data_IF_342996127226
#
_entry.id   IF_342996127226
#
_cell.length_a   1.000
_cell.length_b   1.000
_cell.length_c   1.000
_cell.angle_alpha   90.00
_cell.angle_beta   90.00
_cell.angle_gamma   90.00
#
_symmetry.space_group_name_H-M   'P 1'
#
loop_
_entity.id
_entity.type
_entity.pdbx_description
1 polymer ?
#
# COMPACT_ATOMS: atom_id res chain seq x y z
N UNK A 1 -8.52 -47.66 6.12
CA UNK A 1 -8.90 -47.10 4.62
C UNK A 1 -8.54 -45.43 4.74
N UNK A 2 -7.49 -44.75 4.86
CA UNK A 2 -7.24 -43.55 4.89
C UNK A 2 -7.32 -42.87 3.11
N UNK A 3 -7.98 -41.65 3.28
CA UNK A 3 -8.31 -40.50 2.41
C UNK A 3 -7.12 -39.25 2.36
N UNK A 4 -6.67 -39.37 1.06
CA UNK A 4 -5.58 -39.03 0.80
C UNK A 4 -5.97 -37.49 0.82
N UNK A 5 -4.28 -36.55 1.62
CA UNK A 5 -4.46 -34.70 1.52
C UNK A 5 -3.91 -34.25 0.27
N UNK A 6 -4.72 -33.73 -0.58
CA UNK A 6 -4.62 -32.96 -1.44
C UNK A 6 -3.67 -32.14 -1.48
N UNK A 7 -2.28 -31.92 -2.10
CA UNK A 7 -1.27 -30.95 -1.74
C UNK A 7 -1.09 -30.30 -3.12
N UNK A 8 -1.25 -28.74 -2.59
CA UNK A 8 -1.47 -27.75 -3.55
C UNK A 8 0.29 -27.96 -5.23
N UNK A 9 -0.01 -27.88 -6.08
CA UNK A 9 1.13 -28.34 -6.85
C UNK A 9 1.92 -27.20 -7.54
N UNK A 10 3.35 -27.11 -6.99
CA UNK A 10 3.59 -26.12 -7.37
C UNK A 10 3.76 -25.94 -9.25
N UNK A 11 3.58 -25.09 -9.61
CA UNK A 11 3.86 -24.83 -11.10
C UNK A 11 5.06 -24.08 -11.44
N UNK A 12 6.17 -24.71 -11.91
CA UNK A 12 7.07 -24.47 -12.25
C UNK A 12 7.36 -23.95 -13.98
N UNK A 13 7.24 -22.30 -14.49
CA UNK A 13 7.55 -22.14 -15.52
C UNK A 13 9.35 -22.01 -16.03
N UNK A 14 9.71 -22.86 -16.66
CA UNK A 14 11.13 -22.32 -17.46
C UNK A 14 10.78 -21.27 -18.09
N UNK A 15 11.67 -20.44 -17.98
CA UNK A 15 11.67 -19.15 -19.11
C UNK A 15 12.97 -19.51 -19.97
N UNK A 16 12.58 -18.87 -21.42
CA UNK A 16 13.80 -19.14 -22.43
C UNK A 16 14.70 -17.99 -22.31
N UNK A 17 16.04 -18.49 -22.27
CA UNK A 17 17.07 -17.46 -22.15
C UNK A 17 17.49 -17.14 -23.76
N UNK A 18 17.66 -15.65 -23.89
CA UNK A 18 18.06 -15.07 -24.63
C UNK A 18 19.13 -13.92 -24.75
N UNK A 19 20.15 -14.41 -25.76
CA UNK A 19 21.47 -14.04 -25.39
C UNK A 19 21.26 -11.83 -25.45
N UNK A 20 22.03 -11.58 -24.09
CA UNK A 20 22.13 -10.43 -23.63
C UNK A 20 23.17 -9.43 -24.75
N UNK A 21 23.42 -8.88 -25.78
CA UNK A 21 24.00 -7.89 -26.22
C UNK A 21 24.39 -6.39 -25.61
N UNK A 22 25.60 -6.34 -24.91
CA UNK A 22 25.93 -5.06 -24.56
C UNK A 22 26.31 -4.00 -25.10
N UNK A 23 25.19 -2.70 -25.14
CA UNK A 23 25.52 -1.24 -26.38
C UNK A 23 26.03 -0.42 -24.42
N UNK A 24 26.53 -0.30 -24.55
CA UNK A 24 27.04 0.72 -22.94
C UNK A 24 26.81 2.30 -23.71
N UNK A 25 25.30 2.26 -22.77
CA UNK A 25 25.02 3.87 -22.99
C UNK A 25 25.19 4.81 -21.40
N UNK A 26 25.87 5.66 -22.12
CA UNK A 26 26.28 7.10 -21.02
C UNK A 26 24.80 7.09 -19.92
N UNK A 27 25.22 7.16 -18.77
CA UNK A 27 23.66 8.00 -18.12
C UNK A 27 23.92 9.08 -17.68
N UNK A 28 22.99 10.05 -18.42
CA UNK A 28 22.45 11.10 -18.27
C UNK A 28 22.01 11.31 -16.62
N UNK A 29 22.51 12.52 -16.20
CA UNK A 29 21.87 13.18 -15.08
C UNK A 29 20.34 13.23 -14.92
N UNK A 30 20.10 11.66 -14.36
CA UNK A 30 18.39 12.27 -13.92
C UNK A 30 17.95 13.18 -12.99
N UNK A 31 17.38 13.94 -13.53
CA UNK A 31 16.67 15.16 -12.56
C UNK A 31 15.83 14.45 -11.47
N UNK A 32 16.37 14.73 -10.03
CA UNK A 32 15.50 14.50 -9.07
C UNK A 32 14.43 14.28 -8.88
N UNK A 33 13.59 13.34 -9.52
CA UNK A 33 12.53 13.32 -9.93
C UNK A 33 11.23 13.18 -8.16
N UNK A 34 10.04 14.08 -8.54
CA UNK A 34 9.70 14.31 -7.51
C UNK A 34 8.84 13.40 -6.78
N UNK A 35 9.45 13.24 -5.75
CA UNK A 35 9.29 12.47 -4.81
C UNK A 35 7.89 11.99 -4.10
N UNK A 36 7.12 13.11 -4.87
CA UNK A 36 6.05 12.79 -4.10
C UNK A 36 4.76 11.39 -4.53
N UNK A 37 4.12 11.09 -3.57
CA UNK A 37 3.03 10.32 -3.83
C UNK A 37 1.99 10.26 -5.22
N UNK A 38 2.55 9.45 -5.77
CA UNK A 38 2.14 9.59 -6.85
C UNK A 38 0.54 8.56 -7.61
N UNK A 39 0.74 7.67 -7.15
CA UNK A 39 -0.80 6.46 -6.87
C UNK A 39 -1.37 7.15 -6.17
N UNK A 40 -1.26 8.14 -4.98
CA UNK A 40 -2.12 7.99 -4.03
C UNK A 40 -2.83 9.99 -4.70
N UNK A 41 -2.77 9.98 -5.54
CA UNK A 41 -3.35 11.48 -6.58
C UNK A 41 -3.74 11.43 -7.64
N UNK A 42 -3.76 10.11 -8.64
CA UNK A 42 -4.63 9.52 -9.93
C UNK A 42 -5.91 9.90 -9.61
N UNK A 43 -6.35 10.11 -10.54
CA UNK A 43 -7.86 11.45 -10.67
C UNK A 43 -8.65 10.42 -10.04
N UNK A 44 -8.91 9.21 -10.90
CA UNK A 44 -9.99 8.32 -10.08
C UNK A 44 -10.05 7.37 -9.29
N UNK A 45 -10.58 7.66 -8.14
CA UNK A 45 -10.34 6.85 -6.79
C UNK A 45 -10.57 5.19 -7.13
N UNK A 46 -9.78 4.29 -6.97
CA UNK A 46 -10.42 2.48 -7.12
C UNK A 46 -11.79 2.24 -6.91
N UNK A 47 -12.65 1.75 -7.59
CA UNK A 47 -13.50 0.82 -7.94
C UNK A 47 -14.71 1.64 -7.64
N UNK A 48 -14.89 2.91 -7.70
CA UNK A 48 -15.79 4.31 -7.07
C UNK A 48 -15.81 5.10 -8.29
N UNK A 49 -16.83 5.78 -8.78
CA UNK A 49 -16.69 6.66 -10.12
C UNK A 49 -16.59 8.37 -9.21
N UNK A 50 -15.84 8.02 -8.14
CA UNK A 50 -15.57 9.75 -7.50
C UNK A 50 -14.09 10.13 -7.97
N UNK A 51 -13.65 11.31 -8.76
CA UNK A 51 -12.79 11.87 -8.76
C UNK A 51 -12.10 12.66 -7.40
N UNK A 52 -11.09 12.66 -7.67
CA UNK A 52 -10.17 13.30 -6.54
C UNK A 52 -10.12 14.76 -7.25
N UNK A 53 -9.86 15.92 -6.17
CA UNK A 53 -9.26 17.35 -7.02
C UNK A 53 -8.06 17.12 -7.47
N UNK A 54 -7.56 18.08 -8.40
CA UNK A 54 -6.12 17.50 -9.38
C UNK A 54 -5.75 18.39 -8.20
N UNK A 55 -3.89 17.92 -7.51
CA UNK A 55 -2.78 18.04 -6.69
C UNK A 55 -1.64 18.43 -7.69
N UNK A 56 -1.15 19.41 -8.26
CA UNK A 56 -0.23 19.63 -8.74
C UNK A 56 0.95 19.60 -7.92
N UNK A 57 2.43 18.60 -8.05
CA UNK A 57 3.37 18.36 -7.22
C UNK A 57 3.94 19.68 -6.24
N UNK A 58 4.11 21.01 -7.13
CA UNK A 58 3.92 21.68 -6.05
C UNK A 58 3.19 22.47 -5.00
N UNK A 59 1.84 21.60 -5.40
CA UNK A 59 0.97 22.13 -4.10
C UNK A 59 1.07 20.88 -2.94
N UNK A 60 1.37 19.52 -3.06
CA UNK A 60 1.45 18.36 -2.32
C UNK A 60 1.96 18.97 -0.79
N UNK A 61 2.80 19.53 -0.87
CA UNK A 61 3.27 19.60 0.58
C UNK A 61 2.03 20.64 1.22
N UNK A 62 1.48 20.23 2.68
CA UNK A 62 0.21 21.06 3.47
C UNK A 62 0.69 22.52 3.46
N UNK A 63 2.24 23.08 4.04
CA UNK A 63 2.80 24.08 4.04
C UNK A 63 2.75 24.99 3.21
N UNK A 64 2.43 24.30 1.57
CA UNK A 64 2.48 25.63 0.33
C UNK A 64 0.95 25.69 0.75
N UNK A 65 0.91 27.01 0.43
CA UNK A 65 -0.48 27.39 0.29
C UNK A 65 -1.34 26.98 -0.86
N UNK A 66 -2.39 26.61 -0.72
CA UNK A 66 -3.03 26.24 -2.18
C UNK A 66 -4.74 26.78 -1.69
N UNK A 67 -5.11 28.12 -1.78
CA UNK A 67 -6.50 28.56 -1.51
C UNK A 67 -7.94 28.52 -2.13
N UNK A 68 -7.46 27.74 -3.41
CA UNK A 68 -8.39 26.41 -4.17
C UNK A 68 -8.77 25.17 -3.90
N UNK A 69 -8.02 24.63 -2.66
CA UNK A 69 -7.95 23.29 -2.76
C UNK A 69 -9.43 23.06 -1.99
N UNK A 70 -10.37 22.13 -2.60
CA UNK A 70 -11.50 21.91 -1.68
C UNK A 70 -11.64 20.34 -2.20
N UNK A 71 -11.15 19.74 -1.81
CA UNK A 71 -10.89 18.43 -2.15
C UNK A 71 -12.83 17.64 -2.16
N UNK A 72 -12.95 16.92 -2.52
CA UNK A 72 -14.26 16.23 -2.63
C UNK A 72 -14.35 15.51 -1.28
N UNK A 73 -15.44 15.12 -0.43
CA UNK A 73 -15.36 14.09 0.42
C UNK A 73 -16.08 12.71 0.22
N UNK A 74 -15.08 11.76 0.60
CA UNK A 74 -16.10 10.35 0.51
C UNK A 74 -15.27 9.49 1.29
N UNK A 75 -16.47 8.66 1.48
CA UNK A 75 -16.02 7.38 2.14
C UNK A 75 -16.66 6.04 1.87
N UNK A 76 -16.73 5.23 1.47
CA UNK A 76 -17.48 4.03 1.01
C UNK A 76 -18.25 3.45 1.89
N UNK A 77 -19.71 3.52 2.24
CA UNK A 77 -20.39 2.27 3.20
C UNK A 77 -19.84 1.08 2.76
N UNK A 78 -19.67 0.16 4.09
CA UNK A 78 -19.49 -1.48 4.25
C UNK A 78 -20.69 -1.96 4.97
N UNK A 79 -20.44 -2.97 4.52
CA UNK A 79 -21.70 -4.00 5.79
C UNK A 79 -21.11 -4.25 6.59
N UNK A 80 -19.77 -4.19 7.37
CA UNK A 80 -18.88 -4.45 8.02
C UNK A 80 -18.40 -3.63 8.83
N UNK A 81 -20.01 -2.52 9.09
CA UNK A 81 -19.74 -1.35 9.39
C UNK A 81 -19.09 -0.83 11.20
N UNK A 82 -19.21 -2.50 12.03
CA UNK A 82 -19.22 -2.17 12.94
C UNK A 82 -17.55 -2.16 13.54
N UNK A 83 -16.69 -2.66 12.26
CA UNK A 83 -15.10 -2.77 12.40
C UNK A 83 -15.02 -1.38 11.58
N UNK A 84 -15.58 -0.63 11.27
CA UNK A 84 -14.97 0.40 10.82
C UNK A 84 -15.09 1.82 11.34
N UNK A 85 -14.39 3.04 11.31
CA UNK A 85 -14.58 4.08 11.57
C UNK A 85 -15.65 4.80 11.32
N UNK A 86 -16.46 5.70 11.72
CA UNK A 86 -17.37 6.02 11.24
C UNK A 86 -17.35 7.07 10.19
N UNK A 87 -18.81 6.85 9.42
CA UNK A 87 -18.84 7.25 8.06
C UNK A 87 -19.26 9.10 7.92
N UNK A 88 -19.02 9.46 7.10
CA UNK A 88 -18.66 11.32 7.28
C UNK A 88 -17.82 12.19 8.29
N UNK A 89 -18.43 13.21 7.94
CA UNK A 89 -16.97 14.42 8.44
C UNK A 89 -18.14 14.85 9.18
N UNK A 90 -18.82 14.38 10.12
CA UNK A 90 -19.82 15.04 11.25
C UNK A 90 -18.83 15.29 12.48
N UNK A 91 -18.64 16.25 13.52
CA UNK A 91 -17.65 16.38 14.71
C UNK A 91 -18.16 15.54 15.64
N UNK A 92 -19.28 15.00 16.07
CA UNK A 92 -19.79 13.95 17.23
C UNK A 92 -19.11 12.55 17.32
N UNK A 93 -19.08 11.87 16.12
CA UNK A 93 -18.55 10.83 15.79
C UNK A 93 -17.28 10.87 15.99
N UNK A 94 -16.49 11.81 15.09
CA UNK A 94 -14.86 12.18 15.19
C UNK A 94 -14.54 12.40 16.47
N UNK A 95 -14.98 13.00 17.15
CA UNK A 95 -14.46 13.77 18.60
C UNK A 95 -14.08 12.38 19.50
N UNK A 96 -14.84 11.18 18.88
CA UNK A 96 -14.74 9.92 20.15
C UNK A 96 -13.36 9.41 19.49
N UNK A 97 -12.65 9.90 18.55
CA UNK A 97 -11.40 8.85 17.81
C UNK A 97 -10.24 9.76 18.94
N UNK A 98 -9.33 8.54 19.00
CA UNK A 98 -8.15 9.31 19.85
C UNK A 98 -6.76 8.64 18.96
N UNK A 99 -6.82 9.85 17.71
CA UNK A 99 -5.08 9.43 17.27
C UNK A 99 -3.79 9.88 17.91
N UNK A 100 -2.85 9.41 17.39
CA UNK A 100 -1.43 9.45 17.31
C UNK A 100 -1.48 8.09 18.66
N UNK A 101 -2.20 7.88 19.26
CA UNK A 101 -2.06 6.68 20.15
C UNK A 101 -2.80 5.26 20.18
N UNK A 102 -2.75 4.12 20.85
CA UNK A 102 -3.44 3.24 21.00
C UNK A 102 -4.40 3.32 21.26
N UNK A 103 -5.71 3.79 20.41
CA UNK A 103 -7.18 3.97 20.89
C UNK A 103 -8.54 2.19 20.58
N UNK A 104 -7.84 1.54 21.88
CA UNK A 104 -9.35 0.38 22.01
C UNK A 104 -7.90 -0.53 21.08
N UNK A 105 -8.80 -1.44 20.29
CA UNK A 105 -7.97 -2.10 19.52
C UNK A 105 -7.45 -1.29 18.36
N UNK A 106 -7.29 -0.04 18.07
CA UNK A 106 -7.09 0.01 16.58
C UNK A 106 -5.34 0.86 17.27
N UNK A 107 -4.45 0.60 16.29
CA UNK A 107 -3.26 1.10 16.90
C UNK A 107 -3.54 2.46 15.65
N UNK A 108 -3.17 3.83 16.30
CA UNK A 108 -3.62 4.84 15.46
C UNK A 108 -2.20 5.60 15.52
N UNK A 109 -1.34 5.04 15.54
CA UNK A 109 0.06 5.65 15.73
C UNK A 109 0.51 5.70 14.51
N UNK A 110 1.48 6.31 13.68
CA UNK A 110 2.08 6.56 12.75
C UNK A 110 3.52 6.34 12.81
N UNK A 111 4.01 5.35 12.06
CA UNK A 111 5.73 4.42 12.07
C UNK A 111 6.30 6.44 11.51
N UNK A 112 5.67 6.89 10.61
CA UNK A 112 6.00 8.09 10.32
C UNK A 112 6.17 9.49 11.73
N UNK A 113 5.75 9.36 12.89
CA UNK A 113 5.47 10.09 13.66
C UNK A 113 4.41 10.23 13.58
N UNK A 114 3.78 11.23 14.84
CA UNK A 114 2.54 11.84 15.12
C UNK A 114 2.49 12.69 13.74
N UNK A 115 1.36 12.44 13.39
CA UNK A 115 0.44 13.60 12.65
C UNK A 115 -0.80 14.59 13.20
N UNK A 116 -0.65 15.17 12.30
CA UNK A 116 -1.33 16.22 12.22
C UNK A 116 -3.13 16.55 12.46
N UNK A 117 -3.94 16.88 13.30
CA UNK A 117 -5.56 16.90 13.16
C UNK A 117 -6.03 18.01 12.85
N UNK A 118 -7.08 17.89 11.60
CA UNK A 118 -7.90 18.92 11.51
C UNK A 118 -9.32 18.73 11.25
N UNK A 119 -9.50 20.14 12.37
CA UNK A 119 -11.18 19.75 12.43
C UNK A 119 -11.80 17.91 12.39
N UNK A 120 -11.19 17.58 13.32
CA UNK A 120 -11.13 16.14 14.00
C UNK A 120 -11.19 14.86 12.76
N UNK A 121 -10.28 15.25 11.78
CA UNK A 121 -9.87 14.82 10.44
C UNK A 121 -8.06 14.97 10.55
N UNK A 122 -7.29 13.49 10.31
CA UNK A 122 -5.94 13.30 10.33
C UNK A 122 -5.78 14.17 8.58
N UNK A 123 -4.60 14.48 9.11
CA UNK A 123 -3.90 14.96 7.40
C UNK A 123 -2.76 13.80 7.01
N UNK A 124 -2.46 13.46 5.55
CA UNK A 124 -1.67 12.32 5.70
C UNK A 124 -0.63 12.70 5.77
N UNK A 125 0.44 12.35 6.32
CA UNK A 125 1.77 13.31 6.84
C UNK A 125 2.82 13.25 5.46
N UNK A 126 2.38 12.87 3.92
CA UNK A 126 2.84 12.93 2.96
C UNK A 126 2.43 13.75 1.86
N UNK A 127 1.28 14.17 2.50
CA UNK A 127 0.47 15.75 1.87
C UNK A 127 -0.93 16.08 0.79
N UNK A 128 -1.21 16.75 0.21
CA UNK A 128 -2.36 16.28 -0.29
C UNK A 128 -2.51 15.35 -1.28
N UNK A 129 -4.23 14.43 -1.23
CA UNK A 129 -4.09 13.48 -2.08
C UNK A 129 -5.26 14.00 -3.02
N UNK A 130 -6.04 14.79 -2.83
CA UNK A 130 -7.39 15.58 -3.69
C UNK A 130 -8.27 14.79 -3.35
N UNK A 131 -8.29 14.29 -1.88
CA UNK A 131 -9.56 13.14 -1.87
C UNK A 131 -9.88 13.66 -0.16
N UNK A 132 -10.91 14.03 0.32
CA UNK A 132 -11.34 13.79 2.39
C UNK A 132 -11.99 12.24 2.15
N UNK A 133 -12.11 12.59 3.60
CA UNK A 133 -12.70 11.05 4.06
C UNK A 133 -11.81 9.80 4.21
N UNK A 134 -12.17 8.81 4.23
CA UNK A 134 -11.63 7.27 4.63
C UNK A 134 -11.29 6.62 3.33
N UNK A 135 -12.25 7.47 2.02
CA UNK A 135 -12.22 6.37 1.25
C UNK A 135 -12.62 4.80 1.26
N UNK A 136 -12.11 3.80 0.61
CA UNK A 136 -12.21 2.65 1.53
C UNK A 136 -11.88 2.24 2.58
N UNK A 137 -10.90 2.51 3.12
CA UNK A 137 -9.82 2.32 4.04
C UNK A 137 -11.25 1.95 5.53
N UNK A 138 -10.39 1.15 6.17
CA UNK A 138 -11.01 1.00 6.97
C UNK A 138 -11.20 1.97 8.31
N UNK A 139 -9.96 3.22 8.71
CA UNK A 139 -9.86 3.64 9.90
C UNK A 139 -9.41 4.91 9.10
N UNK A 140 -9.53 6.32 10.06
CA UNK A 140 -9.01 7.89 9.54
C UNK A 140 -7.68 7.17 10.17
N UNK A 141 -6.47 7.87 9.34
CA UNK A 141 -5.10 8.14 9.65
C UNK A 141 -4.43 6.86 9.36
N UNK A 142 -3.60 6.20 9.82
CA UNK A 142 -2.79 5.12 9.13
C UNK A 142 -3.50 3.60 9.65
N UNK A 143 -3.55 3.10 8.12
CA UNK A 143 -4.21 1.80 8.47
C UNK A 143 -2.87 0.72 8.12
N UNK A 144 -2.78 -0.11 9.02
CA UNK A 144 -1.35 -0.66 9.54
C UNK A 144 -1.96 -2.11 8.74
N UNK A 145 -0.89 -2.30 7.73
CA UNK A 145 -0.61 -3.66 7.02
C UNK A 145 0.90 -4.08 7.35
N UNK A 146 1.13 -5.57 7.14
CA UNK A 146 2.24 -6.81 7.12
C UNK A 146 2.63 -7.04 5.74
N UNK A 147 3.46 -7.23 4.70
CA UNK A 147 3.83 -7.66 4.05
C UNK A 147 5.37 -8.55 4.43
N UNK A 148 4.63 -9.88 4.34
CA UNK A 148 6.56 -10.92 4.33
C UNK A 148 6.83 -10.91 3.04
N UNK A 149 8.49 -10.88 3.03
CA UNK A 149 8.95 -11.35 2.01
C UNK A 149 9.65 -12.87 2.30
N UNK A 150 9.04 -13.63 1.81
CA UNK A 150 10.07 -14.84 1.92
C UNK A 150 10.87 -14.93 0.12
N UNK A 151 12.41 -15.07 0.73
CA UNK A 151 13.17 -14.99 -0.13
C UNK A 151 14.02 -16.06 -0.43
N UNK A 152 14.39 -16.95 -1.22
CA UNK A 152 15.88 -17.53 -1.41
C UNK A 152 16.55 -17.75 -2.07
N UNK A 153 17.85 -18.47 -2.28
CA UNK A 153 18.60 -18.14 -3.46
C UNK A 153 17.91 -18.85 -4.43
N UNK A 154 18.63 -18.87 -5.21
CA UNK A 154 17.87 -19.46 -6.78
C UNK A 154 19.09 -20.48 -6.98
N UNK A 155 18.72 -21.69 -6.95
CA UNK A 155 20.08 -22.47 -7.92
C UNK A 155 19.90 -23.06 -8.50
N UNK A 156 20.99 -23.51 -9.80
CA UNK A 156 20.84 -24.55 -10.56
C UNK A 156 21.04 -26.02 -10.04
N UNK A 157 20.83 -26.55 -11.43
CA UNK A 157 21.19 -28.05 -11.47
C UNK A 157 22.24 -28.88 -10.60
N UNK A 158 23.46 -28.16 -10.41
CA UNK A 158 24.46 -28.60 -9.74
C UNK A 158 24.37 -28.21 -7.76
N UNK A 159 23.27 -27.23 -7.55
CA UNK A 159 23.12 -27.13 -6.38
C UNK A 159 23.67 -25.68 -6.17
N UNK A 160 24.48 -25.16 -6.86
CA UNK A 160 25.20 -23.84 -6.50
C UNK A 160 24.20 -22.60 -6.89
N UNK A 161 24.69 -21.57 -6.43
CA UNK A 161 23.61 -19.94 -6.47
C UNK A 161 23.73 -19.63 -8.10
N UNK A 162 22.56 -19.17 -8.53
CA UNK A 162 22.77 -18.91 -9.79
C UNK A 162 23.25 -17.66 -9.85
N UNK A 163 23.60 -16.81 -10.56
CA UNK A 163 24.32 -15.44 -10.67
C UNK A 163 24.12 -15.10 -12.39
N UNK A 164 23.31 -13.88 -12.39
CA UNK A 164 23.20 -13.37 -13.77
C UNK A 164 24.57 -12.43 -13.86
N UNK A 165 25.70 -12.21 -14.44
CA UNK A 165 26.63 -11.10 -14.20
C UNK A 165 27.38 -11.51 -12.45
N UNK A 166 27.98 -10.34 -12.05
CA UNK A 166 28.40 -10.25 -10.99
C UNK A 166 27.16 -10.90 -9.54
N UNK A 167 26.09 -10.43 -9.88
CA UNK A 167 24.99 -11.03 -8.92
C UNK A 167 24.08 -11.98 -8.70
N UNK A 168 24.56 -12.40 -7.11
CA UNK A 168 23.10 -13.68 -7.14
C UNK A 168 21.73 -13.53 -7.04
N UNK A 169 21.05 -14.22 -7.31
CA UNK A 169 20.07 -14.32 -7.88
C UNK A 169 18.80 -14.84 -6.94
N UNK A 170 17.95 -14.03 -6.50
CA UNK A 170 16.87 -14.18 -5.74
C UNK A 170 15.91 -14.87 -6.24
N UNK A 171 14.99 -15.70 -5.51
CA UNK A 171 13.17 -16.08 -5.80
C UNK A 171 12.44 -15.55 -4.65
N UNK A 172 11.59 -15.09 -4.89
CA UNK A 172 10.54 -13.84 -4.43
C UNK A 172 9.57 -15.37 -4.30
N UNK A 173 8.81 -15.61 -3.27
CA UNK A 173 7.38 -16.01 -2.95
C UNK A 173 6.72 -15.41 -3.14
N UNK A 174 5.53 -15.07 -4.30
CA UNK A 174 4.55 -14.29 -4.83
C UNK A 174 2.99 -15.02 -4.73
N UNK A 175 1.92 -14.59 -4.61
CA UNK A 175 0.85 -15.26 -4.44
C UNK A 175 -0.26 -14.37 -5.87
N UNK A 176 -0.85 -15.07 -6.65
CA UNK A 176 -1.51 -14.60 -7.40
C UNK A 176 -3.16 -14.79 -7.15
N UNK A 177 -3.76 -14.00 -6.81
CA UNK A 177 -5.50 -13.92 -6.62
C UNK A 177 -6.01 -14.05 -8.04
N UNK A 178 -7.44 -15.26 -7.87
CA UNK A 178 -8.06 -15.65 -9.11
C UNK A 178 -8.40 -14.15 -9.63
N UNK A 179 -8.94 -13.07 -9.22
CA UNK A 179 -9.58 -11.80 -9.55
C UNK A 179 -8.46 -11.07 -10.17
N UNK A 180 -7.24 -10.96 -9.64
CA UNK A 180 -6.43 -9.89 -10.33
C UNK A 180 -5.47 -10.47 -11.37
N UNK A 181 -5.47 -9.09 -11.81
CA UNK A 181 -3.95 -9.32 -12.88
C UNK A 181 -2.60 -9.45 -12.11
N UNK A 182 -2.69 -9.37 -11.44
CA UNK A 182 -1.26 -8.78 -10.92
C UNK A 182 -0.87 -10.10 -9.99
N UNK A 183 0.10 -10.16 -9.31
CA UNK A 183 1.41 -10.88 -8.47
C UNK A 183 1.23 -10.32 -7.11
N UNK A 184 0.99 -10.70 -6.23
CA UNK A 184 1.28 -10.22 -4.95
C UNK A 184 2.24 -10.72 -4.36
N UNK A 185 2.76 -9.91 -3.16
CA UNK A 185 3.70 -10.41 -1.91
C UNK A 185 2.43 -10.84 -0.99
N UNK A 186 2.55 -12.06 -0.38
CA UNK A 186 1.82 -12.77 0.69
C UNK A 186 1.08 -11.97 2.09
N UNK A 187 0.75 -10.39 1.93
CA UNK A 187 0.67 -9.62 3.46
C UNK A 187 -0.67 -9.23 3.20
N UNK A 188 -1.05 -8.41 4.29
CA UNK A 188 -3.14 -8.40 4.00
C UNK A 188 -2.73 -6.90 5.52
N UNK A 189 -3.84 -6.55 5.78
CA UNK A 189 -4.15 -5.68 6.28
C UNK A 189 -4.48 -6.65 8.16
N UNK A 190 -3.98 -5.94 9.36
CA UNK A 190 -4.26 -6.51 10.11
C UNK A 190 -5.84 -6.33 11.02
N UNK A 191 -6.54 -6.98 11.61
CA UNK A 191 -7.54 -6.90 11.90
C UNK A 191 -7.06 -6.44 13.23
N UNK A 192 -8.35 -5.44 13.80
CA UNK A 192 -7.94 -4.91 15.52
C UNK A 192 -7.93 -6.10 16.30
N UNK A 193 -6.53 -6.44 17.20
CA UNK A 193 -6.02 -7.32 18.30
C UNK A 193 -5.65 -8.10 17.63
N UNK A 194 -5.29 -8.36 16.63
CA UNK A 194 -4.15 -9.77 15.89
C UNK A 194 -2.73 -9.24 16.06
N UNK A 195 -2.11 -9.92 16.73
CA UNK A 195 -0.49 -10.40 16.52
C UNK A 195 -0.65 -10.65 15.49
N UNK A 196 1.28 -10.45 15.64
CA UNK A 196 1.88 -11.15 14.70
C UNK A 196 2.13 -12.32 14.59
N UNK A 197 1.96 -13.28 13.91
CA UNK A 197 2.24 -14.63 13.51
C UNK A 197 3.59 -14.68 14.27
N UNK A 198 4.18 -15.47 15.56
CA UNK A 198 5.01 -15.86 16.35
C UNK A 198 5.81 -16.93 15.22
#
# INVERSE_FOLDING_TARGET
>A
FGSEVDVPTLASQKAVEEPDTELGGRKKTEEPGDSYHVNARHLLYPNCPITRFPVPNEKVPWETEFLIYDPPFYTAERKDAAAMDPVGDTLEPLSTIQYNMVDGLRDRRSFHGPYAVQAGLPLNPMGRTGLRGRGSLSCFGPNHTLYPMVTRWRRNEDGAICRKSIKKMLEVLVVKLPLSEHWALPGGSREPGETLPR
#
